data_IF_189284574548
#
_entry.id   IF_189284574548
#
_cell.length_a   1.000
_cell.length_b   1.000
_cell.length_c   1.000
_cell.angle_alpha   90.00
_cell.angle_beta   90.00
_cell.angle_gamma   90.00
#
_symmetry.space_group_name_H-M   'P 1'
#
loop_
_entity.id
_entity.type
_entity.pdbx_description
1 polymer ?
#
# COMPACT_ATOMS: atom_id res chain seq x y z
N UNK A 1 -3.34 33.42 22.16
CA UNK A 1 -3.25 33.25 20.49
C UNK A 1 -1.97 32.57 19.66
N UNK A 2 -0.85 33.32 19.87
CA UNK A 2 -0.07 33.20 19.53
C UNK A 2 1.10 31.51 20.14
N UNK A 3 1.03 31.12 21.12
CA UNK A 3 1.04 29.81 22.17
C UNK A 3 0.31 28.51 21.13
N UNK A 4 -1.22 29.01 20.78
CA UNK A 4 -1.95 27.77 19.68
C UNK A 4 -1.38 27.66 19.01
N UNK A 5 -1.60 28.35 17.94
CA UNK A 5 -0.68 28.87 16.84
C UNK A 5 0.52 28.18 16.81
N UNK A 6 1.62 28.29 17.85
CA UNK A 6 2.82 27.20 17.80
C UNK A 6 2.98 26.17 18.09
N UNK A 7 1.68 25.43 19.07
CA UNK A 7 1.23 24.28 19.63
C UNK A 7 1.13 23.44 17.72
N UNK A 8 0.11 24.00 17.59
CA UNK A 8 -0.62 23.73 16.01
C UNK A 8 0.36 23.45 15.12
N UNK A 9 1.00 24.42 14.87
CA UNK A 9 2.19 24.21 13.90
C UNK A 9 3.23 22.82 14.12
N UNK A 10 3.47 22.61 15.03
CA UNK A 10 4.21 21.82 15.78
C UNK A 10 3.91 20.54 15.59
N UNK A 11 2.34 20.30 15.98
CA UNK A 11 1.73 19.45 16.02
C UNK A 11 1.44 18.87 14.57
N UNK A 12 1.19 19.33 13.66
CA UNK A 12 1.14 19.60 11.95
C UNK A 12 2.45 19.58 11.42
N UNK A 13 3.15 19.94 11.61
CA UNK A 13 4.58 19.57 11.37
C UNK A 13 5.44 18.07 11.24
N UNK A 14 5.24 18.07 13.09
CA UNK A 14 5.51 16.27 13.61
C UNK A 14 4.75 15.33 13.27
N UNK A 15 3.27 15.73 12.75
CA UNK A 15 2.55 14.71 12.15
C UNK A 15 2.93 14.10 10.97
N UNK A 16 2.75 15.01 10.09
CA UNK A 16 3.81 14.97 8.45
C UNK A 16 4.69 14.08 8.26
N UNK A 17 5.93 14.91 9.08
CA UNK A 17 7.01 14.24 9.19
C UNK A 17 7.31 12.24 9.77
N UNK A 18 6.17 12.47 11.08
CA UNK A 18 6.21 10.77 10.98
C UNK A 18 5.50 10.08 10.12
N UNK A 19 4.52 10.91 9.76
CA UNK A 19 3.92 9.71 8.73
C UNK A 19 4.68 9.58 7.75
N UNK A 20 5.38 10.23 7.22
CA UNK A 20 6.30 10.41 5.87
C UNK A 20 7.70 9.23 6.48
N UNK A 21 8.10 9.33 7.03
CA UNK A 21 9.01 8.88 7.72
C UNK A 21 8.86 6.87 7.90
N UNK A 22 7.57 6.83 7.88
CA UNK A 22 7.03 5.43 8.22
C UNK A 22 6.95 4.68 6.52
N UNK A 23 6.16 5.93 5.16
CA UNK A 23 6.40 5.51 4.05
C UNK A 23 7.33 5.56 3.46
N UNK A 24 8.58 6.84 4.00
CA UNK A 24 9.55 6.62 2.78
C UNK A 24 10.41 5.44 3.35
N UNK A 25 10.48 4.61 4.53
CA UNK A 25 10.63 3.36 5.13
C UNK A 25 10.43 2.49 4.16
N UNK A 26 9.20 2.16 3.18
CA UNK A 26 8.57 1.69 2.23
C UNK A 26 8.00 2.10 1.12
N UNK A 27 8.85 2.58 0.13
CA UNK A 27 8.33 3.60 -0.84
C UNK A 27 7.60 2.61 -2.22
N UNK A 28 7.77 1.36 -1.95
CA UNK A 28 7.22 0.43 -2.59
C UNK A 28 5.94 0.10 -2.27
N UNK A 29 5.89 -0.22 -0.90
CA UNK A 29 4.33 -0.21 -0.78
C UNK A 29 3.20 1.08 -0.38
N UNK A 30 3.94 2.31 -0.78
CA UNK A 30 3.22 3.47 -1.48
C UNK A 30 2.57 3.60 -2.66
N UNK A 31 3.82 2.78 -3.39
CA UNK A 31 3.82 2.74 -5.06
C UNK A 31 2.84 1.72 -5.58
N UNK A 32 2.21 0.52 -5.02
CA UNK A 32 1.36 -0.49 -5.16
C UNK A 32 0.09 0.34 -4.78
N UNK A 33 0.28 1.20 -3.69
CA UNK A 33 -1.35 1.94 -3.06
C UNK A 33 -1.82 2.76 -4.15
N UNK A 34 -0.67 3.38 -4.81
CA UNK A 34 -0.98 4.83 -5.92
C UNK A 34 -1.72 3.43 -7.00
N UNK A 35 -0.90 2.10 -7.82
CA UNK A 35 -1.35 1.37 -8.72
C UNK A 35 -2.35 1.04 -8.17
N UNK A 36 -3.49 0.61 -7.18
CA UNK A 36 -4.60 0.19 -6.51
C UNK A 36 -5.49 1.23 -7.04
N UNK A 37 -5.32 2.33 -6.87
CA UNK A 37 -6.07 3.58 -6.96
C UNK A 37 -6.29 4.03 -8.70
N UNK A 38 -5.09 3.60 -9.53
CA UNK A 38 -5.05 3.84 -10.90
C UNK A 38 -5.79 2.88 -11.76
N UNK A 39 -5.98 1.72 -11.14
CA UNK A 39 -6.57 0.63 -11.73
C UNK A 39 -7.86 0.75 -11.09
N UNK A 40 -8.34 0.90 -9.86
CA UNK A 40 -9.85 1.24 -9.46
C UNK A 40 -10.22 2.69 -10.55
N UNK A 41 -9.41 3.80 -11.01
CA UNK A 41 -10.09 5.02 -11.93
C UNK A 41 -9.73 4.54 -13.11
N UNK A 42 -9.27 3.34 -13.67
CA UNK A 42 -8.89 3.12 -14.93
C UNK A 42 -8.01 3.49 -16.15
N UNK A 43 -7.02 4.27 -15.08
CA UNK A 43 -5.80 5.06 -15.49
C UNK A 43 -4.49 4.15 -15.19
N UNK A 44 -4.29 3.02 -15.25
CA UNK A 44 -3.46 2.36 -15.55
C UNK A 44 -1.91 2.24 -16.38
N UNK A 45 -2.09 3.04 -17.26
CA UNK A 45 -0.91 3.80 -17.77
C UNK A 45 -0.26 4.70 -17.34
N UNK A 46 -0.22 4.83 -16.22
CA UNK A 46 0.88 5.53 -15.17
C UNK A 46 1.52 5.04 -14.23
N UNK A 47 0.77 3.24 -14.47
CA UNK A 47 1.56 2.12 -13.24
C UNK A 47 3.19 2.49 -12.92
N UNK A 48 3.63 2.56 -14.14
CA UNK A 48 4.90 2.58 -14.43
C UNK A 48 5.70 3.53 -14.08
N UNK A 49 4.74 4.76 -13.52
CA UNK A 49 5.76 5.52 -12.94
C UNK A 49 5.19 5.99 -11.47
N UNK A 50 4.37 5.23 -11.09
CA UNK A 50 3.96 4.98 -9.39
C UNK A 50 5.01 5.08 -8.60
N UNK A 51 6.10 4.71 -8.73
CA UNK A 51 7.65 4.21 -7.84
C UNK A 51 7.87 6.00 -7.89
N UNK A 52 7.87 6.49 -9.00
CA UNK A 52 8.64 8.01 -9.24
C UNK A 52 7.76 8.66 -8.34
N UNK A 53 6.00 8.77 -8.04
CA UNK A 53 5.58 9.95 -7.77
C UNK A 53 5.50 9.47 -5.96
N UNK A 54 5.45 7.90 -5.66
CA UNK A 54 5.83 7.65 -4.31
C UNK A 54 6.80 8.62 -3.84
N UNK A 55 8.07 8.17 -4.27
CA UNK A 55 9.19 8.82 -3.93
C UNK A 55 9.51 10.22 -3.87
N UNK A 56 8.99 10.81 -4.70
CA UNK A 56 8.73 12.79 -4.96
C UNK A 56 7.66 12.91 -4.02
N UNK A 57 6.48 12.01 -3.91
CA UNK A 57 5.46 12.67 -2.54
C UNK A 57 5.96 12.44 -1.50
N UNK A 58 6.60 11.48 -0.84
CA UNK A 58 7.11 10.89 0.41
C UNK A 58 8.08 12.65 0.29
N UNK A 59 8.78 13.04 -0.35
CA UNK A 59 9.93 13.87 0.08
C UNK A 59 9.31 15.36 -0.26
N UNK A 60 8.45 15.34 -0.95
CA UNK A 60 7.62 16.68 -0.49
C UNK A 60 6.56 16.73 0.64
N UNK A 61 6.48 15.94 1.40
CA UNK A 61 5.63 15.93 2.89
C UNK A 61 6.76 16.18 3.59
N UNK A 62 7.86 15.68 3.44
CA UNK A 62 8.75 15.21 4.98
C UNK A 62 9.33 16.96 4.86
N UNK A 63 9.99 17.39 3.18
CA UNK A 63 10.56 18.86 3.24
C UNK A 63 9.39 19.77 3.67
N UNK A 64 7.66 19.58 3.41
CA UNK A 64 7.01 20.92 3.70
C UNK A 64 6.67 20.55 5.35
N UNK A 65 6.79 19.40 5.49
CA UNK A 65 6.70 19.12 7.65
C UNK A 65 8.00 19.59 8.11
N UNK A 66 9.15 19.85 7.75
CA UNK A 66 10.06 20.38 7.97
C UNK A 66 10.51 22.10 8.16
N UNK A 67 10.11 22.45 6.67
CA UNK A 67 9.53 23.91 6.23
C UNK A 67 8.90 24.21 7.02
N UNK A 68 7.53 23.96 7.55
CA UNK A 68 6.80 24.51 8.44
C UNK A 68 7.21 24.44 10.17
N UNK A 69 8.05 23.50 10.09
CA UNK A 69 8.60 23.67 11.38
C UNK A 69 10.09 24.89 11.52
N UNK A 70 10.84 24.66 10.54
CA UNK A 70 11.63 26.11 10.42
C UNK A 70 11.31 27.70 9.82
N UNK A 71 9.88 27.48 10.04
CA UNK A 71 9.09 28.18 8.93
C UNK A 71 9.53 28.94 8.22
N UNK A 72 10.07 28.47 6.78
CA UNK A 72 11.29 28.73 5.75
C UNK A 72 10.46 27.68 4.51
N UNK A 73 10.63 28.61 3.48
CA UNK A 73 9.48 29.26 3.36
C UNK A 73 8.23 29.77 3.71
N UNK A 74 7.75 30.18 5.03
CA UNK A 74 6.11 29.59 5.70
C UNK A 74 4.99 30.00 5.01
N UNK A 75 5.07 30.97 4.04
CA UNK A 75 3.87 31.31 3.75
C UNK A 75 3.20 30.36 2.43
N UNK A 76 4.52 29.74 1.65
CA UNK A 76 4.82 28.66 0.30
C UNK A 76 4.40 27.34 0.59
N UNK A 77 5.20 27.13 2.19
CA UNK A 77 5.00 25.86 2.74
C UNK A 77 3.32 25.57 3.23
N UNK A 78 2.48 26.42 3.56
CA UNK A 78 1.71 26.44 3.87
C UNK A 78 0.32 26.01 2.54
N UNK A 79 0.92 26.85 1.73
CA UNK A 79 0.05 26.20 0.62
C UNK A 79 0.17 25.46 -0.39
N UNK A 80 1.57 24.60 -0.45
CA UNK A 80 2.00 23.54 -0.29
C UNK A 80 1.31 21.83 0.36
N UNK A 81 1.74 22.87 1.81
CA UNK A 81 0.31 21.47 2.50
C UNK A 81 -0.76 21.59 2.63
N UNK A 82 -1.74 22.76 1.89
CA UNK A 82 -3.17 22.96 1.87
C UNK A 82 -3.42 22.16 0.54
N UNK A 83 -2.46 22.17 -0.79
CA UNK A 83 -2.50 21.52 -1.92
C UNK A 83 -2.43 20.08 -1.59
N UNK A 84 -1.40 19.28 -0.76
CA UNK A 84 -1.32 18.33 -0.29
C UNK A 84 -2.32 17.49 0.17
N UNK A 85 -2.43 18.21 1.73
CA UNK A 85 -3.90 17.28 2.13
C UNK A 85 -5.20 17.53 1.83
N UNK A 86 -5.60 18.58 0.89
CA UNK A 86 -6.91 18.33 -0.18
C UNK A 86 -6.48 17.19 -0.72
N UNK A 87 -5.31 16.71 -1.41
CA UNK A 87 -5.15 15.67 -2.49
C UNK A 87 -5.53 14.40 -1.58
N UNK A 88 -4.87 14.52 -0.39
CA UNK A 88 -4.92 13.18 0.44
C UNK A 88 -6.92 12.84 0.80
N UNK A 89 -7.19 14.14 1.36
CA UNK A 89 -8.90 13.96 1.85
C UNK A 89 -9.04 13.89 0.69
N UNK A 90 -9.10 13.96 -0.47
CA UNK A 90 -9.53 13.68 -1.46
C UNK A 90 -9.53 12.35 -1.39
N UNK A 91 -8.25 11.57 -1.76
CA UNK A 91 -8.32 9.71 -1.79
C UNK A 91 -8.35 9.13 -0.62
N UNK A 92 -8.70 9.63 0.73
CA UNK A 92 -9.29 8.71 2.10
C UNK A 92 -10.86 8.98 1.89
N UNK A 93 -11.74 9.57 1.03
CA UNK A 93 -12.51 10.22 0.94
C UNK A 93 -13.25 8.94 -0.22
N UNK A 94 -12.73 9.49 -1.08
CA UNK A 94 -13.01 8.12 -2.42
C UNK A 94 -12.77 6.66 -1.59
N UNK A 95 -11.61 6.48 -0.82
CA UNK A 95 -11.61 5.17 -0.65
C UNK A 95 -12.53 4.81 0.58
N UNK A 96 -13.20 5.80 1.45
CA UNK A 96 -14.42 5.50 2.26
C UNK A 96 -15.63 5.69 1.88
N UNK A 97 -16.08 6.41 0.64
CA UNK A 97 -17.38 6.40 -0.43
C UNK A 97 -17.30 5.22 -0.87
N UNK A 98 -16.33 4.98 -1.84
CA UNK A 98 -16.38 4.08 -3.02
C UNK A 98 -16.97 2.70 -2.24
N UNK A 99 -16.13 2.19 -1.13
CA UNK A 99 -15.64 1.28 -0.44
C UNK A 99 -14.37 -0.08 -1.30
N UNK A 100 -14.14 0.22 -2.34
CA UNK A 100 -13.48 -0.24 -3.38
C UNK A 100 -11.89 -0.54 -2.63
N UNK A 101 -11.63 0.37 -1.95
CA UNK A 101 -9.82 0.33 -1.71
C UNK A 101 -9.86 0.05 0.25
N UNK A 102 -9.71 -1.07 0.98
CA UNK A 102 -9.63 -1.36 2.19
C UNK A 102 -8.71 -0.82 3.23
N UNK A 103 -7.38 -0.44 2.43
CA UNK A 103 -6.78 0.34 2.91
C UNK A 103 -5.85 1.95 2.51
N UNK A 104 -5.52 2.94 3.37
CA UNK A 104 -5.48 3.81 2.40
C UNK A 104 -3.69 4.65 2.51
N UNK A 105 -3.23 3.60 3.43
CA UNK A 105 -1.66 3.59 3.19
C UNK A 105 -0.75 4.66 3.95
N UNK A 106 -2.13 5.47 3.92
CA UNK A 106 -1.76 7.12 5.05
C UNK A 106 -0.41 6.68 6.01
N UNK A 107 0.02 5.40 6.78
CA UNK A 107 1.03 5.00 7.64
C UNK A 107 1.97 4.44 7.45
N UNK A 108 1.54 3.95 5.61
CA UNK A 108 1.99 2.96 5.05
C UNK A 108 1.77 1.64 5.81
N UNK A 109 2.21 0.35 5.25
CA UNK A 109 2.23 -1.14 5.82
C UNK A 109 1.86 -1.23 7.61
N UNK A 110 2.67 -0.01 8.37
CA UNK A 110 3.37 -0.34 9.46
C UNK A 110 2.11 -0.14 10.56
N UNK A 111 1.31 1.23 9.86
CA UNK A 111 -0.17 1.11 11.02
C UNK A 111 -1.12 1.25 10.05
N UNK A 112 -2.00 -0.09 9.71
CA UNK A 112 -2.80 -0.09 8.80
C UNK A 112 -4.31 0.73 9.37
N UNK A 113 -4.50 2.08 9.07
CA UNK A 113 -5.62 2.92 9.10
C UNK A 113 -6.68 2.24 8.08
N UNK A 114 -7.81 2.29 8.75
CA UNK A 114 -9.28 2.14 8.15
C UNK A 114 -9.41 3.69 7.36
N UNK A 115 -10.25 3.59 6.38
CA UNK A 115 -10.25 4.95 5.36
C UNK A 115 -11.05 5.98 6.26
N UNK A 116 -12.17 5.26 7.11
CA UNK A 116 -13.03 6.70 7.79
C UNK A 116 -12.12 7.62 8.69
N UNK A 117 -10.98 6.04 9.69
CA UNK A 117 -10.05 7.39 10.63
C UNK A 117 -9.23 8.17 9.63
N UNK A 118 -8.58 7.07 8.67
CA UNK A 118 -7.58 8.52 7.74
C UNK A 118 -8.43 9.53 7.38
N UNK A 119 -9.22 9.69 6.80
CA UNK A 119 -10.66 10.53 6.21
C UNK A 119 -10.96 11.41 7.34
N UNK A 120 -10.95 11.13 8.70
CA UNK A 120 -11.24 12.31 9.68
C UNK A 120 -9.92 12.88 10.33
N UNK A 121 -8.79 11.89 10.01
CA UNK A 121 -7.41 12.93 10.52
C UNK A 121 -6.90 13.37 9.44
N UNK A 122 -7.33 13.76 8.11
CA UNK A 122 -7.08 14.50 7.08
C UNK A 122 -7.92 15.95 7.24
N UNK A 123 -9.27 15.61 7.24
CA UNK A 123 -10.30 16.83 7.45
C UNK A 123 -9.27 16.96 9.03
N UNK A 124 -9.35 17.08 9.99
CA UNK A 124 -8.51 17.88 11.24
C UNK A 124 -7.15 18.27 10.24
N UNK A 125 -6.34 17.91 10.10
CA UNK A 125 -5.53 18.29 9.71
C UNK A 125 -5.15 19.51 8.40
N UNK A 126 -6.55 19.79 7.75
CA UNK A 126 -6.79 20.53 6.87
C UNK A 126 -7.57 21.38 7.74
N UNK A 127 -8.39 21.73 8.74
CA UNK A 127 -8.82 22.81 9.48
C UNK A 127 -7.89 23.79 9.88
N UNK A 128 -6.81 22.59 10.45
CA UNK A 128 -5.38 22.66 11.35
C UNK A 128 -4.55 24.08 10.49
N UNK A 129 -4.41 23.20 9.07
CA UNK A 129 -3.48 24.10 7.96
C UNK A 129 -3.84 25.58 7.65
N UNK A 130 -5.45 25.20 7.19
CA UNK A 130 -6.30 26.35 6.94
C UNK A 130 -6.57 27.48 8.08
N UNK A 131 -6.33 27.22 9.40
CA UNK A 131 -6.40 28.18 10.48
C UNK A 131 -4.62 28.76 11.09
N UNK A 132 -3.85 27.79 10.47
CA UNK A 132 -2.22 28.39 10.23
C UNK A 132 -1.65 29.54 9.14
N UNK A 133 -2.55 28.88 7.89
CA UNK A 133 -2.96 29.88 6.73
C UNK A 133 -3.29 31.50 6.90
N UNK A 134 -4.32 31.37 7.68
CA UNK A 134 -5.50 32.50 8.11
C UNK A 134 -4.45 33.48 8.82
N UNK A 135 -3.93 32.95 9.44
CA UNK A 135 -2.77 33.35 11.00
C UNK A 135 -1.52 33.75 9.95
N UNK A 136 -1.11 33.02 9.15
CA UNK A 136 0.54 33.30 8.89
C UNK A 136 1.40 34.04 8.76
N UNK A 137 0.63 35.75 8.81
CA UNK A 137 1.10 37.35 8.95
C UNK A 137 1.87 37.18 10.29
N UNK A 138 1.08 36.44 11.50
CA UNK A 138 1.74 36.47 12.57
C UNK A 138 2.44 35.79 13.49
N UNK A 139 3.10 34.81 12.73
CA UNK A 139 4.52 33.57 12.61
C UNK A 139 4.76 34.15 11.57
N UNK A 140 6.02 34.94 12.21
CA UNK A 140 7.43 35.40 12.07
C UNK A 140 8.42 34.42 11.97
N UNK A 141 9.34 34.25 11.03
CA UNK A 141 10.43 33.46 10.91
C UNK A 141 11.84 34.35 11.34
N UNK A 142 12.42 34.53 12.16
CA UNK A 142 14.08 35.19 11.83
C UNK A 142 15.02 33.96 11.73
N UNK A 143 14.90 32.97 10.67
CA UNK A 143 16.38 32.34 10.25
C UNK A 143 16.34 32.75 9.02
N UNK A 144 18.13 33.08 8.96
CA UNK A 144 18.63 33.73 7.55
C UNK A 144 18.46 32.73 6.16
N UNK A 145 18.22 33.65 5.21
CA UNK A 145 17.77 32.42 4.57
C UNK A 145 18.69 31.75 3.45
N UNK A 146 19.66 31.90 3.44
CA UNK A 146 20.85 31.14 3.35
C UNK A 146 20.79 29.40 3.83
N UNK A 147 20.92 29.90 5.78
CA UNK A 147 20.25 28.31 6.37
C UNK A 147 19.12 27.79 6.50
N UNK A 148 18.37 28.62 6.29
CA UNK A 148 16.65 27.66 5.54
C UNK A 148 16.84 26.74 4.48
N UNK A 149 17.46 27.48 3.18
CA UNK A 149 17.53 26.70 1.98
C UNK A 149 18.63 25.56 2.15
N UNK A 150 19.82 25.78 2.93
CA UNK A 150 20.67 24.55 3.35
C UNK A 150 19.57 23.68 4.12
N UNK A 151 19.19 23.75 4.80
CA UNK A 151 18.38 22.90 5.59
C UNK A 151 17.61 22.28 4.74
N UNK A 152 16.68 22.81 3.83
CA UNK A 152 15.80 22.38 3.10
C UNK A 152 16.29 21.13 1.91
N UNK A 153 17.80 21.68 1.37
CA UNK A 153 18.52 20.95 0.88
C UNK A 153 18.55 19.59 1.17
N UNK A 154 19.27 19.97 2.12
CA UNK A 154 19.85 18.79 2.98
C UNK A 154 18.87 17.67 3.69
N UNK A 155 17.42 18.41 3.94
CA UNK A 155 16.53 17.54 4.50
C UNK A 155 16.29 16.78 3.26
N UNK A 156 15.88 17.09 2.17
CA UNK A 156 15.44 16.40 0.65
C UNK A 156 16.97 15.39 0.46
N UNK A 157 18.09 16.06 0.25
CA UNK A 157 19.05 14.45 -0.25
C UNK A 157 18.94 13.68 1.16
N UNK A 158 18.61 13.67 2.26
CA UNK A 158 18.23 13.06 3.16
C UNK A 158 17.80 11.78 2.96
N UNK A 159 16.49 12.73 2.64
CA UNK A 159 15.44 11.49 2.67
C UNK A 159 15.60 10.68 1.48
N UNK A 160 15.87 11.48 0.21
CA UNK A 160 15.81 10.83 -1.40
C UNK A 160 16.94 9.91 -1.12
N UNK A 161 17.93 10.14 -0.17
CA UNK A 161 19.06 9.19 0.26
C UNK A 161 17.97 7.74 0.44
N UNK A 162 17.63 8.02 1.97
CA UNK A 162 16.90 6.88 2.42
C UNK A 162 16.16 6.21 2.04
N UNK A 163 15.37 6.87 0.86
CA UNK A 163 14.70 5.89 -0.11
C UNK A 163 15.35 5.30 -0.85
N UNK A 164 16.29 6.04 -1.74
CA UNK A 164 17.65 5.28 -2.18
C UNK A 164 17.77 3.82 -1.78
N UNK A 165 18.05 3.80 -0.33
CA UNK A 165 18.81 2.43 0.14
C UNK A 165 17.74 1.61 0.31
N UNK A 166 16.57 2.09 0.81
CA UNK A 166 15.66 0.77 1.05
C UNK A 166 15.19 0.27 -0.12
N UNK A 167 15.35 1.06 -1.30
CA UNK A 167 14.61 0.72 -2.25
C UNK A 167 16.04 -0.57 -2.90
N UNK A 168 17.82 -0.30 -2.47
CA UNK A 168 18.01 -1.10 -2.81
C UNK A 168 18.37 -2.32 -2.10
N UNK A 169 17.93 -2.19 -0.58
CA UNK A 169 18.37 -3.13 0.50
C UNK A 169 16.43 -3.75 1.02
N UNK A 170 16.72 -3.84 2.13
CA UNK A 170 15.56 -4.15 2.84
C UNK A 170 15.09 -3.06 3.39
N UNK A 171 14.42 -2.77 4.06
CA UNK A 171 13.68 -2.02 4.94
C UNK A 171 14.06 -1.34 6.00
N UNK A 172 14.07 -0.79 6.83
CA UNK A 172 15.07 -0.35 8.11
C UNK A 172 14.11 -0.61 9.09
N UNK A 173 13.08 -0.69 8.85
CA UNK A 173 11.97 -1.07 9.99
C UNK A 173 10.80 -2.35 9.25
N UNK A 174 11.00 -3.56 9.31
CA UNK A 174 10.00 -4.24 8.63
C UNK A 174 8.99 -4.40 8.58
N UNK A 175 7.80 -4.14 8.57
CA UNK A 175 6.76 -4.03 9.41
C UNK A 175 5.65 -5.18 8.73
N UNK A 176 6.10 -5.78 7.47
CA UNK A 176 5.57 -6.93 6.80
C UNK A 176 5.53 -8.64 7.55
N UNK A 177 4.19 -9.41 7.55
CA UNK A 177 4.43 -10.29 8.09
C UNK A 177 5.41 -11.16 7.43
N UNK A 178 5.99 -11.15 6.36
CA UNK A 178 6.57 -12.05 5.88
C UNK A 178 8.41 -11.75 5.90
N UNK A 179 8.15 -10.65 7.04
CA UNK A 179 9.70 -10.24 7.76
C UNK A 179 10.60 -11.75 8.19
N UNK A 180 11.96 -11.31 8.09
CA UNK A 180 13.03 -11.87 8.25
C UNK A 180 12.99 -12.46 9.43
N UNK A 181 12.53 -13.87 10.27
CA UNK A 181 12.54 -14.68 11.49
C UNK A 181 10.82 -15.00 11.59
N UNK A 182 10.19 -14.49 10.53
CA UNK A 182 8.68 -15.35 10.98
C UNK A 182 8.45 -16.42 10.07
N UNK A 183 7.71 -16.83 10.51
CA UNK A 183 7.47 -18.19 9.86
C UNK A 183 5.88 -18.01 9.48
N UNK A 184 6.13 -18.74 7.78
CA UNK A 184 5.09 -17.76 6.99
C UNK A 184 3.55 -18.61 7.55
N UNK A 185 3.52 -20.19 7.65
CA UNK A 185 2.39 -20.94 8.01
C UNK A 185 1.84 -20.56 9.48
N UNK A 186 2.72 -19.79 10.29
CA UNK A 186 2.25 -19.58 11.33
C UNK A 186 1.53 -17.92 11.51
N UNK A 187 1.71 -17.20 10.49
CA UNK A 187 1.60 -16.30 10.25
C UNK A 187 -0.05 -16.08 9.43
N UNK A 188 -0.19 -17.49 8.67
CA UNK A 188 -1.22 -18.05 7.98
C UNK A 188 -2.38 -18.01 8.90
N UNK A 189 -1.84 -18.80 10.12
CA UNK A 189 -3.13 -19.43 10.82
C UNK A 189 -4.08 -18.45 11.75
N UNK A 190 -5.20 -18.81 11.18
CA UNK A 190 -6.18 -17.57 12.25
C UNK A 190 -6.06 -17.51 13.99
N UNK A 191 -5.98 -16.59 14.54
CA UNK A 191 -6.03 -16.63 15.94
C UNK A 191 -6.64 -17.49 16.66
N UNK A 192 -6.54 -18.06 18.09
CA UNK A 192 -7.63 -18.71 18.47
C UNK A 192 -8.97 -17.73 18.74
N UNK A 193 -10.02 -17.96 19.32
CA UNK A 193 -10.91 -17.07 19.34
C UNK A 193 -11.42 -16.30 18.57
N UNK A 194 -10.87 -15.90 17.54
CA UNK A 194 -11.20 -15.24 15.66
C UNK A 194 -12.67 -15.45 15.60
N UNK A 195 -13.22 -14.32 15.91
CA UNK A 195 -14.45 -14.45 15.06
C UNK A 195 -14.43 -13.22 13.91
N UNK A 196 -14.84 -13.97 12.75
CA UNK A 196 -14.92 -13.21 11.42
C UNK A 196 -16.16 -12.47 11.18
N UNK A 197 -16.00 -11.44 10.57
CA UNK A 197 -16.75 -10.88 9.93
C UNK A 197 -17.78 -11.55 9.12
N UNK A 198 -19.00 -11.25 9.52
CA UNK A 198 -20.33 -11.85 8.93
C UNK A 198 -21.02 -10.77 7.37
N UNK A 199 -20.30 -10.94 6.19
CA UNK A 199 -20.86 -10.22 5.52
C UNK A 199 -21.90 -10.80 4.29
N UNK A 200 -23.36 -9.99 3.87
CA UNK A 200 -23.85 -10.74 2.91
C UNK A 200 -23.16 -9.95 1.72
N UNK A 201 -23.46 -10.93 0.65
CA UNK A 201 -22.99 -10.39 -0.82
C UNK A 201 -24.34 -10.50 -1.56
N UNK A 202 -24.24 -8.81 -1.53
CA UNK A 202 -25.38 -8.59 -2.59
C UNK A 202 -25.15 -8.48 -4.23
N UNK A 203 -25.61 -9.16 -5.02
CA UNK A 203 -25.79 -8.72 -6.66
C UNK A 203 -26.55 -8.08 -7.11
N UNK A 204 -26.29 -6.83 -7.85
CA UNK A 204 -27.21 -5.70 -8.29
C UNK A 204 -27.08 -6.72 -10.10
N UNK A 205 -28.63 -6.46 -10.36
CA UNK A 205 -28.88 -6.97 -11.90
C UNK A 205 -29.55 -5.88 -12.61
N UNK A 206 -29.75 -5.93 -13.84
CA UNK A 206 -31.06 -4.87 -14.85
C UNK A 206 -31.52 -6.14 -15.21
N UNK A 207 -32.64 -5.93 -15.21
CA UNK A 207 -33.78 -6.67 -15.99
C UNK A 207 -34.60 -5.78 -15.89
N UNK A 208 -35.01 -5.63 -17.56
CA UNK A 208 -36.47 -4.95 -17.95
C UNK A 208 -36.00 -3.58 -17.46
N UNK A 209 -34.49 -2.71 -17.41
CA UNK A 209 -34.45 -1.80 -17.04
C UNK A 209 -34.46 -1.17 -15.77
N UNK A 210 -35.05 -1.78 -14.97
CA UNK A 210 -35.14 -1.82 -13.78
C UNK A 210 -33.46 -2.66 -12.63
N UNK A 211 -33.02 -1.76 -12.14
CA UNK A 211 -32.32 -2.52 -11.18
C UNK A 211 -32.75 -3.29 -10.31
N UNK A 212 -32.93 -4.75 -10.13
CA UNK A 212 -32.62 -5.50 -9.26
C UNK A 212 -31.48 -6.22 -8.22
N UNK A 213 -31.81 -5.90 -6.64
CA UNK A 213 -30.58 -6.62 -6.03
C UNK A 213 -31.07 -8.54 -5.24
N UNK A 214 -30.17 -9.23 -5.19
CA UNK A 214 -30.18 -10.12 -4.55
C UNK A 214 -28.97 -10.79 -3.62
N UNK A 215 -29.32 -11.38 -2.68
CA UNK A 215 -28.35 -12.04 -2.17
C UNK A 215 -28.06 -13.03 -2.78
N UNK A 216 -26.27 -13.40 -2.90
CA UNK A 216 -25.66 -14.41 -3.54
C UNK A 216 -26.16 -15.84 -3.42
N UNK A 217 -26.91 -16.05 -2.19
CA UNK A 217 -27.20 -17.64 -1.63
C UNK A 217 -28.68 -17.38 -1.96
N UNK A 218 -29.41 -16.31 -2.54
CA UNK A 218 -30.88 -16.37 -2.75
C UNK A 218 -31.06 -15.46 -4.14
N UNK A 219 -30.52 -16.26 -4.91
CA UNK A 219 -31.27 -16.15 -6.57
C UNK A 219 -32.93 -16.24 -6.55
N UNK A 220 -33.47 -15.80 -7.55
CA UNK A 220 -35.27 -15.67 -7.65
C UNK A 220 -34.89 -17.05 -8.72
N UNK A 221 -36.06 -17.86 -8.48
CA UNK A 221 -35.86 -19.25 -9.09
C UNK A 221 -36.05 -18.72 -10.74
N UNK A 222 -36.43 -17.60 -11.20
CA UNK A 222 -36.65 -17.30 -12.46
C UNK A 222 -35.17 -16.88 -12.88
N UNK A 223 -34.28 -16.95 -12.71
CA UNK A 223 -33.05 -15.65 -12.79
C UNK A 223 -32.75 -16.14 -14.12
N UNK A 224 -32.73 -15.92 -14.95
CA UNK A 224 -32.12 -15.72 -16.76
C UNK A 224 -31.26 -15.31 -17.13
N UNK A 225 -30.71 -15.49 -18.44
CA UNK A 225 -30.01 -14.57 -19.52
C UNK A 225 -30.56 -13.14 -19.58
N UNK A 226 -32.03 -12.56 -19.35
CA UNK A 226 -32.44 -11.59 -19.12
C UNK A 226 -31.63 -10.95 -18.03
N UNK A 227 -31.12 -11.12 -17.09
CA UNK A 227 -30.48 -10.65 -16.15
C UNK A 227 -28.98 -9.89 -16.08
N UNK A 228 -28.93 -8.58 -16.73
CA UNK A 228 -27.66 -7.94 -16.72
C UNK A 228 -26.48 -7.75 -15.86
N UNK A 229 -25.98 -8.67 -15.21
CA UNK A 229 -25.42 -7.80 -14.17
C UNK A 229 -24.60 -6.43 -14.07
N UNK A 230 -24.31 -5.82 -13.14
CA UNK A 230 -24.25 -4.47 -12.78
C UNK A 230 -23.04 -4.03 -11.70
N UNK A 231 -23.40 -4.88 -10.59
CA UNK A 231 -22.35 -4.47 -9.34
C UNK A 231 -22.16 -5.69 -8.68
N UNK A 232 -21.44 -5.88 -7.25
CA UNK A 232 -21.44 -6.93 -6.29
C UNK A 232 -21.27 -5.80 -5.20
N UNK A 233 -21.57 -5.85 -4.04
CA UNK A 233 -21.98 -5.07 -2.63
C UNK A 233 -21.50 -6.58 -1.90
N UNK A 234 -20.58 -5.87 -0.40
CA UNK A 234 -20.58 -6.90 0.14
C UNK A 234 -20.99 -5.43 1.35
N UNK A 235 -22.25 -6.34 2.07
CA UNK A 235 -22.84 -5.31 3.23
C UNK A 235 -22.63 -6.69 4.32
N UNK A 236 -22.06 -5.76 5.13
CA UNK A 236 -21.43 -5.92 6.51
C UNK A 236 -22.76 -6.43 7.56
N UNK A 237 -23.09 -7.99 7.89
CA UNK A 237 -24.02 -8.14 8.68
C UNK A 237 -23.89 -8.04 10.66
N UNK A 238 -22.62 -8.60 10.68
CA UNK A 238 -22.09 -8.88 11.81
C UNK A 238 -20.48 -8.55 11.43
N UNK A 239 -20.12 -7.65 12.54
CA UNK A 239 -18.57 -7.13 12.73
C UNK A 239 -18.25 -8.31 13.91
N UNK A 240 -17.06 -8.77 13.30
CA UNK A 240 -16.30 -9.81 14.05
C UNK A 240 -15.00 -9.07 15.38
N UNK A 241 -14.03 -9.82 15.93
CA UNK A 241 -13.74 -9.21 16.88
C UNK A 241 -12.39 -8.99 16.37
N UNK A 242 -12.11 -8.72 15.19
CA UNK A 242 -11.05 -7.62 14.31
C UNK A 242 -9.76 -8.76 13.92
N UNK A 243 -9.95 -9.98 14.68
CA UNK A 243 -8.40 -11.18 15.02
C UNK A 243 -8.60 -11.89 13.45
N UNK A 244 -7.77 -11.65 12.58
CA UNK A 244 -7.56 -12.39 11.69
C UNK A 244 -6.12 -12.82 11.13
N UNK A 245 -6.22 -13.61 10.51
CA UNK A 245 -4.46 -14.10 10.33
C UNK A 245 -3.86 -12.63 9.30
N UNK A 246 -2.84 -12.67 9.40
CA UNK A 246 -1.62 -11.39 9.17
C UNK A 246 -1.27 -11.67 8.23
N UNK A 247 -1.71 -13.33 7.34
CA UNK A 247 -1.55 -13.32 5.90
C UNK A 247 -2.62 -14.17 5.55
N UNK A 248 -3.45 -13.53 4.73
CA UNK A 248 -4.85 -14.53 4.18
C UNK A 248 -4.65 -15.08 2.79
N UNK A 249 -3.49 -14.33 1.73
CA UNK A 249 -3.82 -14.64 0.21
C UNK A 249 -2.34 -15.02 0.11
N UNK A 250 -1.91 -15.74 0.74
CA UNK A 250 -0.70 -16.69 0.14
C UNK A 250 -0.94 -17.87 0.21
N UNK A 251 -1.17 -18.18 -1.19
CA UNK A 251 -1.14 -19.79 -2.27
C UNK A 251 -0.55 -20.07 -3.16
N UNK A 252 0.46 -21.04 -3.18
CA UNK A 252 1.32 -21.43 -4.38
C UNK A 252 0.80 -22.71 -5.35
N UNK A 253 0.72 -22.75 -6.38
CA UNK A 253 0.22 -23.63 -7.51
C UNK A 253 0.94 -23.97 -8.32
N UNK A 254 1.04 -25.26 -8.56
CA UNK A 254 2.15 -25.54 -9.81
C UNK A 254 1.41 -25.69 -10.94
N UNK A 255 2.54 -25.49 -12.14
CA UNK A 255 1.48 -25.50 -13.18
C UNK A 255 0.26 -25.81 -13.51
N UNK A 256 -0.37 -26.90 -13.14
CA UNK A 256 -1.08 -27.94 -13.05
C UNK A 256 -2.45 -27.02 -12.08
N UNK A 257 -2.07 -25.98 -11.66
CA UNK A 257 -3.12 -25.76 -10.54
C UNK A 257 -3.29 -26.87 -9.10
N UNK A 258 -2.39 -27.48 -9.25
CA UNK A 258 -2.39 -27.79 -7.74
C UNK A 258 -1.84 -27.34 -6.63
N UNK A 259 -2.20 -27.20 -5.38
CA UNK A 259 -1.94 -26.64 -4.43
C UNK A 259 -0.73 -27.04 -3.75
N UNK A 260 0.35 -26.17 -3.50
CA UNK A 260 1.99 -27.03 -2.76
C UNK A 260 2.16 -26.35 -2.14
N UNK A 261 1.48 -25.14 -1.33
CA UNK A 261 1.79 -24.18 0.06
C UNK A 261 2.14 -25.34 0.75
N UNK A 262 1.53 -25.97 1.11
CA UNK A 262 1.08 -26.11 2.71
C UNK A 262 2.73 -27.75 2.16
N UNK A 263 2.81 -28.24 1.49
CA UNK A 263 3.80 -29.26 0.88
C UNK A 263 4.96 -28.56 1.12
N UNK A 264 5.26 -27.53 0.19
CA UNK A 264 6.42 -26.90 0.62
C UNK A 264 6.96 -26.36 1.43
N UNK A 265 6.10 -26.10 2.20
CA UNK A 265 6.70 -25.07 3.81
C UNK A 265 6.73 -26.07 4.91
N UNK A 266 6.43 -27.50 4.61
CA UNK A 266 6.62 -28.23 5.71
C UNK A 266 7.72 -29.07 4.74
N UNK A 267 8.55 -29.00 4.14
CA UNK A 267 9.94 -29.30 3.49
C UNK A 267 10.86 -28.61 4.89
N UNK A 268 11.77 -29.73 5.33
CA UNK A 268 12.57 -29.57 6.06
C UNK A 268 13.96 -28.94 5.76
N UNK A 269 14.42 -29.14 4.26
CA UNK A 269 15.63 -28.46 3.77
C UNK A 269 15.86 -26.88 3.26
N UNK A 270 16.39 -27.02 3.33
CA UNK A 270 16.45 -25.14 2.93
C UNK A 270 16.12 -25.12 1.44
N UNK A 271 15.69 -24.01 1.40
CA UNK A 271 15.22 -23.67 -0.18
C UNK A 271 15.36 -22.42 -0.48
N UNK A 272 15.31 -21.83 -1.83
CA UNK A 272 15.65 -20.35 -2.09
C UNK A 272 14.27 -20.43 -3.00
N UNK A 273 13.56 -19.06 -2.48
CA UNK A 273 12.32 -18.87 -3.23
C UNK A 273 12.35 -17.35 -4.00
N UNK A 274 12.12 -17.27 -5.05
CA UNK A 274 12.99 -16.24 -6.11
C UNK A 274 11.51 -15.59 -6.65
N UNK A 275 10.89 -14.85 -6.38
CA UNK A 275 9.50 -13.96 -6.68
C UNK A 275 9.80 -13.14 -7.77
N UNK A 276 8.70 -13.06 -8.84
CA UNK A 276 9.51 -12.33 -10.13
C UNK A 276 7.95 -12.19 -10.55
N UNK A 277 7.28 -11.41 -10.05
CA UNK A 277 6.30 -10.55 -11.05
C UNK A 277 5.60 -10.98 -12.46
N UNK A 278 6.79 -10.17 -13.06
CA UNK A 278 6.95 -10.48 -14.98
C UNK A 278 7.93 -11.34 -15.18
N UNK A 279 8.06 -12.33 -15.57
CA UNK A 279 9.13 -12.98 -16.81
C UNK A 279 9.47 -12.00 -17.98
N UNK A 280 10.77 -11.65 -17.88
CA UNK A 280 11.28 -10.99 -18.45
C UNK A 280 12.75 -11.73 -19.20
N UNK A 281 12.61 -11.92 -20.41
CA UNK A 281 13.68 -12.90 -20.80
C UNK A 281 15.19 -12.26 -20.88
N UNK A 282 15.37 -11.21 -20.53
CA UNK A 282 16.38 -10.49 -20.56
C UNK A 282 17.53 -10.70 -19.24
N UNK A 283 16.71 -10.99 -18.28
CA UNK A 283 17.73 -11.70 -17.22
C UNK A 283 17.87 -12.95 -17.51
N UNK A 284 19.25 -13.19 -17.08
CA UNK A 284 19.90 -14.30 -17.12
C UNK A 284 19.38 -15.28 -16.13
N UNK A 285 18.42 -15.92 -16.40
CA UNK A 285 18.11 -16.25 -15.11
C UNK A 285 18.43 -18.11 -15.39
N UNK A 286 19.59 -18.81 -16.07
CA UNK A 286 19.98 -19.80 -15.88
C UNK A 286 21.36 -19.42 -15.10
N UNK A 287 22.13 -18.39 -15.56
CA UNK A 287 23.20 -18.30 -14.59
C UNK A 287 22.33 -17.62 -13.03
N UNK A 288 21.55 -17.09 -12.49
CA UNK A 288 21.50 -16.65 -11.46
C UNK A 288 20.63 -18.03 -10.61
N UNK A 289 20.06 -18.79 -11.32
CA UNK A 289 20.30 -20.09 -10.94
C UNK A 289 21.01 -21.45 -10.20
N UNK A 290 22.00 -21.48 -11.59
CA UNK A 290 23.33 -22.22 -11.51
C UNK A 290 23.97 -21.51 -10.10
N UNK A 291 24.47 -20.26 -9.87
CA UNK A 291 24.57 -19.45 -8.76
C UNK A 291 24.02 -20.34 -7.15
N UNK A 292 22.85 -19.90 -7.59
CA UNK A 292 21.87 -20.26 -6.17
C UNK A 292 22.50 -21.73 -5.63
N UNK A 293 22.21 -22.89 -6.85
CA UNK A 293 22.38 -23.99 -6.66
C UNK A 293 23.71 -24.41 -6.38
N UNK A 294 24.74 -23.63 -6.74
CA UNK A 294 26.09 -24.03 -6.47
C UNK A 294 26.05 -24.58 -4.73
N UNK A 295 25.66 -23.72 -4.08
CA UNK A 295 25.07 -23.35 -2.62
C UNK A 295 24.26 -24.70 -1.89
N UNK A 296 24.39 -25.64 -2.69
CA UNK A 296 23.17 -26.84 -2.41
C UNK A 296 21.92 -26.45 -1.90
N UNK A 297 21.35 -25.23 -2.63
CA UNK A 297 19.94 -25.25 -2.32
C UNK A 297 19.03 -25.69 -3.08
N UNK A 298 17.52 -26.10 -2.80
CA UNK A 298 16.76 -25.84 -4.04
C UNK A 298 15.80 -24.82 -4.06
N UNK A 299 15.62 -24.40 -5.19
CA UNK A 299 15.15 -23.44 -5.78
C UNK A 299 14.01 -23.26 -6.79
N UNK A 300 12.93 -22.28 -5.62
CA UNK A 300 11.56 -22.24 -6.63
C UNK A 300 11.50 -20.88 -7.53
N UNK A 301 10.74 -21.29 -8.50
CA UNK A 301 10.62 -19.61 -9.43
C UNK A 301 9.42 -19.74 -8.77
N UNK A 302 8.45 -18.35 -8.28
CA UNK A 302 7.17 -17.79 -7.97
C UNK A 302 6.84 -16.94 -8.84
N UNK A 303 5.36 -16.87 -9.70
CA UNK A 303 5.69 -16.03 -10.56
C UNK A 303 3.91 -16.22 -10.72
N UNK A 304 3.17 -14.68 -11.06
CA UNK A 304 1.81 -14.76 -11.75
C UNK A 304 2.23 -14.66 -13.29
N UNK A 305 3.10 -14.83 -13.66
CA UNK A 305 3.50 -14.92 -15.27
C UNK A 305 3.30 -16.36 -15.91
N UNK A 306 2.50 -16.95 -15.71
CA UNK A 306 2.17 -18.78 -16.16
C UNK A 306 2.83 -18.48 -17.54
N UNK A 307 2.17 -18.07 -18.54
CA UNK A 307 2.47 -18.12 -19.89
C UNK A 307 3.76 -17.93 -20.14
N UNK A 308 4.38 -16.39 -19.86
CA UNK A 308 6.15 -16.32 -19.78
C UNK A 308 7.01 -17.68 -19.13
N UNK A 309 6.36 -17.93 -17.86
CA UNK A 309 7.57 -18.62 -17.07
C UNK A 309 7.22 -20.32 -18.11
N UNK A 310 6.51 -20.72 -18.50
CA UNK A 310 6.16 -22.25 -19.49
C UNK A 310 7.37 -22.20 -20.72
N UNK A 311 7.39 -20.79 -21.18
CA UNK A 311 8.86 -20.86 -22.25
C UNK A 311 9.83 -20.77 -22.14
N UNK A 312 10.21 -20.43 -20.76
CA UNK A 312 11.91 -20.42 -20.53
C UNK A 312 12.12 -21.78 -20.37
N UNK A 313 11.57 -22.35 -19.84
CA UNK A 313 11.81 -23.84 -19.59
C UNK A 313 12.62 -23.97 -18.63
N UNK A 314 12.90 -23.74 -18.00
CA UNK A 314 14.05 -23.40 -16.78
C UNK A 314 13.95 -24.75 -16.08
N UNK A 315 15.27 -25.34 -15.33
CA UNK A 315 15.20 -26.81 -14.89
C UNK A 315 15.14 -26.15 -13.52
N UNK A 316 14.15 -25.74 -13.16
CA UNK A 316 13.83 -26.02 -11.48
C UNK A 316 11.95 -25.34 -11.61
N UNK A 317 11.61 -25.85 -10.44
CA UNK A 317 9.96 -25.54 -10.59
C UNK A 317 9.60 -24.70 -10.52
N UNK A 318 9.18 -24.48 -11.39
CA UNK A 318 7.98 -23.22 -11.54
C UNK A 318 6.71 -22.98 -10.62
N UNK A 319 6.78 -22.27 -9.20
CA UNK A 319 4.65 -21.92 -9.19
C UNK A 319 4.44 -21.13 -9.36
N UNK A 320 3.03 -20.93 -9.48
CA UNK A 320 2.06 -20.07 -9.63
C UNK A 320 1.71 -19.33 -8.80
N UNK A 321 1.93 -17.74 -8.00
CA UNK A 321 1.37 -17.32 -6.99
C UNK A 321 0.64 -16.06 -7.60
N UNK A 322 -0.72 -15.56 -6.68
CA UNK A 322 -1.07 -14.27 -7.02
C UNK A 322 -0.24 -13.39 -7.25
N UNK A 323 -0.56 -12.21 -8.28
CA UNK A 323 0.69 -10.88 -8.53
C UNK A 323 0.47 -9.88 -6.49
N UNK A 324 -1.04 -10.19 -6.12
CA UNK A 324 -1.25 -9.18 -4.79
C UNK A 324 -0.13 -9.67 -4.40
N UNK A 325 0.08 -11.73 -4.00
CA UNK A 325 1.43 -11.92 -3.12
C UNK A 325 2.71 -11.26 -3.16
N UNK A 326 3.31 -11.45 -4.53
CA UNK A 326 3.80 -11.34 -5.44
C UNK A 326 5.02 -9.75 -4.72
N UNK A 327 3.68 -8.71 -5.02
CA UNK A 327 4.19 -7.46 -4.54
C UNK A 327 3.98 -7.19 -3.13
N UNK A 328 3.47 -8.04 -2.13
CA UNK A 328 3.97 -7.86 -0.75
C UNK A 328 4.86 -8.26 -0.35
#
# INVERSE_FOLDING_TARGET
MQSFLKILRWTVGLLFIFSVLIKANDPLGLSYKMQEFFEVWGIAFLDDYTLVFAVVMNTLEIVAGIALLIKFPYKQTLWLLLGLIVFFTFLTGYALFSGKIKTCGCFGDCIPLTPKVSFIKDLVLLFAIIILLFNHKKVKSNLHKALGIFLLMLSTGAVGYGQYHVLQHLPFVDCLPYKRGNDIMEQMKVPEGAIPDSVSIQMSFLKNGKTVQFDINQFPTDFDSTYVYQDRKEVLIQKGNGMVAKIVDFSLFTLNNVDTTETLFNTTAPYVLIFAGNIDASIPWETLIKTIQEKHQQVYLITADKANALQLKLNIPVLVGDMTMIKT
#
